data_IF_231693388791
#
_entry.id   IF_231693388791
#
_cell.length_a   1.000
_cell.length_b   1.000
_cell.length_c   1.000
_cell.angle_alpha   90.00
_cell.angle_beta   90.00
_cell.angle_gamma   90.00
#
_symmetry.space_group_name_H-M   'P 1'
#
loop_
_entity.id
_entity.type
_entity.pdbx_description
1 polymer ?
#
# COMPACT_ATOMS: atom_id res chain seq x y z
N UNK A 1 -9.35 9.19 23.59
CA UNK A 1 -10.05 8.08 22.14
C UNK A 1 -8.86 8.26 20.91
N UNK A 2 -8.61 7.13 20.52
CA UNK A 2 -7.70 7.32 19.60
C UNK A 2 -8.64 7.38 18.35
N UNK A 3 -8.14 8.76 17.39
CA UNK A 3 -8.90 9.05 16.32
C UNK A 3 -7.77 8.30 14.94
N UNK A 4 -8.64 7.67 14.19
CA UNK A 4 -8.29 6.55 12.96
C UNK A 4 -9.20 7.07 11.56
N UNK A 5 -8.51 7.05 10.66
CA UNK A 5 -9.03 6.95 9.03
C UNK A 5 -9.10 5.75 8.57
N UNK A 6 -10.27 5.42 8.02
CA UNK A 6 -9.70 3.92 7.82
C UNK A 6 -9.94 4.37 5.92
N UNK A 7 -9.16 3.84 5.34
CA UNK A 7 -8.83 3.30 3.81
C UNK A 7 -9.57 2.06 2.97
N UNK A 8 -10.49 1.70 2.14
CA UNK A 8 -10.21 0.58 1.58
C UNK A 8 -11.73 0.71 0.70
N UNK A 9 -11.17 0.24 -0.45
CA UNK A 9 -11.92 -0.21 -1.84
C UNK A 9 -13.38 -0.57 -1.54
N UNK A 10 -13.71 -1.69 -1.20
CA UNK A 10 -14.47 -2.93 -0.62
C UNK A 10 -15.43 -2.08 0.71
N UNK A 11 -16.91 -1.63 0.08
CA UNK A 11 -17.39 -0.90 0.92
C UNK A 11 -18.03 -2.06 2.23
N UNK A 12 -17.79 -3.11 2.00
CA UNK A 12 -18.57 -4.12 3.19
C UNK A 12 -17.17 -3.92 4.00
N UNK A 13 -16.04 -4.35 3.72
CA UNK A 13 -14.90 -4.83 4.24
C UNK A 13 -14.81 -3.42 5.01
N UNK A 14 -15.18 -2.06 4.42
CA UNK A 14 -14.74 -0.33 4.67
C UNK A 14 -15.62 -0.60 6.40
N UNK A 15 -17.03 -1.24 6.02
CA UNK A 15 -18.10 -0.69 6.95
C UNK A 15 -17.50 -1.89 8.11
N UNK A 16 -17.15 -3.31 7.75
CA UNK A 16 -16.79 -3.95 8.97
C UNK A 16 -15.58 -3.70 10.04
N UNK A 17 -14.60 -3.32 9.00
CA UNK A 17 -13.55 -2.02 9.91
C UNK A 17 -13.33 -1.50 10.83
N UNK A 18 -14.40 -0.43 10.09
CA UNK A 18 -14.86 0.66 11.17
C UNK A 18 -15.43 0.14 11.90
N UNK A 19 -16.45 -0.57 12.62
CA UNK A 19 -17.43 -1.34 13.09
C UNK A 19 -16.82 -2.19 14.46
N UNK A 20 -15.56 -2.73 14.07
CA UNK A 20 -14.84 -3.53 14.46
C UNK A 20 -13.95 -2.36 15.64
N UNK A 21 -13.32 -1.39 15.38
CA UNK A 21 -12.26 -1.01 15.67
C UNK A 21 -13.10 0.18 16.97
N UNK A 22 -14.41 0.33 16.59
CA UNK A 22 -15.46 1.09 17.51
C UNK A 22 -15.95 0.50 19.20
N UNK A 23 -16.16 -1.26 18.79
CA UNK A 23 -16.30 -2.11 19.85
C UNK A 23 -16.25 -1.83 21.04
N UNK A 24 -14.68 -1.51 21.28
CA UNK A 24 -13.94 -1.17 22.84
C UNK A 24 -14.34 0.05 23.29
N UNK A 25 -15.17 1.50 22.39
CA UNK A 25 -15.11 1.94 22.97
C UNK A 25 -13.93 3.60 23.10
N UNK A 26 -12.40 2.95 22.96
CA UNK A 26 -11.39 3.64 23.08
C UNK A 26 -10.51 4.45 21.74
N UNK A 27 -11.24 3.93 20.60
CA UNK A 27 -11.26 4.54 19.13
C UNK A 27 -12.25 4.94 18.51
N UNK A 28 -12.01 5.83 18.17
CA UNK A 28 -12.94 6.60 17.09
C UNK A 28 -12.81 6.91 15.47
N UNK A 29 -13.10 6.40 14.24
CA UNK A 29 -13.08 6.12 13.28
C UNK A 29 -14.13 7.69 12.44
N UNK A 30 -12.93 8.63 12.56
CA UNK A 30 -13.35 9.93 12.16
C UNK A 30 -13.41 10.16 10.32
N UNK A 31 -12.85 9.49 9.90
CA UNK A 31 -12.93 9.31 8.23
C UNK A 31 -13.13 8.21 8.04
N UNK A 32 -14.02 7.54 6.69
CA UNK A 32 -13.88 6.61 6.01
C UNK A 32 -13.93 7.02 4.14
N UNK A 33 -12.92 6.24 3.39
CA UNK A 33 -12.27 6.57 2.57
C UNK A 33 -12.25 4.87 0.88
N UNK A 34 -12.61 4.72 0.10
CA UNK A 34 -12.85 4.02 -0.98
C UNK A 34 -11.72 4.19 -2.09
N UNK A 35 -10.97 4.80 -1.66
CA UNK A 35 -9.49 5.35 -2.45
C UNK A 35 -8.39 6.45 -1.62
N UNK A 36 -7.31 6.23 -2.49
CA UNK A 36 -6.30 6.55 -1.34
C UNK A 36 -6.48 8.03 -1.35
N UNK A 37 -6.64 9.16 -2.68
CA UNK A 37 -6.71 10.59 -2.57
C UNK A 37 -7.99 10.97 -1.79
N UNK A 38 -9.32 10.03 -2.49
CA UNK A 38 -10.00 10.77 -0.98
C UNK A 38 -9.13 10.66 0.67
N UNK A 39 -8.87 9.54 1.17
CA UNK A 39 -8.07 9.03 2.34
C UNK A 39 -7.57 10.30 2.79
N UNK A 40 -6.24 10.94 2.08
CA UNK A 40 -5.70 11.16 1.78
C UNK A 40 -6.02 13.19 2.05
N UNK A 41 -7.08 13.49 1.08
CA UNK A 41 -7.84 14.33 2.10
C UNK A 41 -8.50 15.07 3.15
N UNK A 42 -9.23 13.76 3.28
CA UNK A 42 -9.46 13.20 5.05
C UNK A 42 -8.83 13.60 5.84
N UNK A 43 -7.69 13.05 5.73
CA UNK A 43 -5.96 13.47 6.64
C UNK A 43 -6.11 14.16 6.83
N UNK A 44 -5.52 15.27 5.65
CA UNK A 44 -5.31 16.91 5.80
C UNK A 44 -5.96 17.39 7.03
N UNK A 45 -7.51 17.30 6.69
CA UNK A 45 -8.65 17.62 7.60
C UNK A 45 -8.57 17.28 8.77
N UNK A 46 -9.06 16.01 8.98
CA UNK A 46 -8.71 15.57 10.31
C UNK A 46 -7.50 15.08 11.31
N UNK A 47 -6.77 15.33 10.70
CA UNK A 47 -5.20 14.55 11.09
C UNK A 47 -5.55 13.66 12.10
N UNK A 48 -5.93 12.54 11.41
CA UNK A 48 -5.68 11.57 12.54
C UNK A 48 -4.44 10.90 13.04
N UNK A 49 -4.47 10.34 14.25
CA UNK A 49 -3.97 9.12 15.19
C UNK A 49 -2.83 8.03 14.28
N UNK A 50 -4.12 7.56 13.52
CA UNK A 50 -3.55 6.47 13.00
C UNK A 50 -3.93 6.04 11.50
N UNK A 51 -3.90 6.11 10.30
CA UNK A 51 -4.28 5.63 8.88
C UNK A 51 -4.12 4.02 8.82
N UNK A 52 -5.50 3.47 9.02
CA UNK A 52 -5.73 2.34 8.72
C UNK A 52 -5.82 2.09 6.89
N UNK A 53 -4.84 1.39 6.15
CA UNK A 53 -5.12 1.93 4.34
C UNK A 53 -5.03 0.25 4.21
N UNK A 54 -5.68 -0.40 3.41
CA UNK A 54 -5.69 -1.16 2.16
C UNK A 54 -4.59 -0.48 1.47
N UNK A 55 -3.87 -2.01 0.33
CA UNK A 55 -2.58 -2.15 -0.68
C UNK A 55 -3.33 -1.19 -1.48
N UNK A 56 -4.57 -2.06 -2.39
CA UNK A 56 -4.86 -2.20 -3.57
C UNK A 56 -6.14 -1.27 -3.67
N UNK A 57 -6.04 0.07 -3.67
CA UNK A 57 -7.07 1.06 -3.69
C UNK A 57 -7.27 1.67 -5.54
N UNK A 58 -8.10 2.07 -6.00
CA UNK A 58 -8.12 2.77 -7.33
C UNK A 58 -7.53 3.94 -6.52
N UNK A 59 -7.13 4.60 -7.93
CA UNK A 59 -6.78 6.17 -7.94
C UNK A 59 -5.33 6.85 -7.25
N UNK A 60 -4.95 5.76 -6.08
CA UNK A 60 -4.23 5.97 -5.23
C UNK A 60 -3.90 5.07 -3.99
N UNK A 61 -2.77 4.10 -4.41
CA UNK A 61 -2.41 2.95 -3.57
C UNK A 61 -2.22 3.51 -2.06
N UNK A 62 -2.48 2.08 -1.09
CA UNK A 62 -2.08 2.31 -0.05
C UNK A 62 -0.76 2.43 0.68
N UNK A 63 -0.01 2.18 -0.03
CA UNK A 63 1.30 2.03 -0.02
C UNK A 63 2.00 3.58 -0.97
N UNK A 64 1.26 4.73 -1.92
CA UNK A 64 1.59 5.75 -2.41
C UNK A 64 0.55 6.79 -1.58
N UNK A 65 -0.06 6.35 -0.62
CA UNK A 65 -0.75 7.02 0.49
C UNK A 65 -0.18 7.25 2.09
N UNK A 66 0.31 6.00 2.21
CA UNK A 66 1.50 5.72 3.10
C UNK A 66 2.05 6.77 3.01
N UNK A 67 3.26 6.58 2.06
CA UNK A 67 4.39 7.84 1.37
C UNK A 67 3.90 9.39 1.40
N UNK A 68 2.59 9.48 0.97
CA UNK A 68 2.46 10.59 0.98
C UNK A 68 1.96 11.57 2.45
N UNK A 69 0.98 10.70 3.02
CA UNK A 69 1.06 11.19 4.24
C UNK A 69 2.21 11.46 5.35
N UNK A 70 3.39 10.27 4.95
CA UNK A 70 4.92 10.50 6.12
C UNK A 70 5.40 12.29 5.54
N UNK A 71 5.19 12.17 3.86
CA UNK A 71 6.11 13.42 3.44
C UNK A 71 5.23 14.71 4.08
N UNK A 72 3.52 14.90 4.48
CA UNK A 72 3.40 15.95 4.93
C UNK A 72 3.30 15.93 6.81
N UNK A 73 3.90 15.29 6.74
CA UNK A 73 4.77 15.12 8.33
C UNK A 73 3.21 15.63 9.29
N UNK A 74 2.03 14.88 9.18
CA UNK A 74 1.21 14.85 10.28
C UNK A 74 1.29 14.80 11.31
N UNK A 75 2.16 13.78 11.60
CA UNK A 75 2.56 13.26 13.37
C UNK A 75 0.93 11.88 13.06
N UNK A 76 0.78 11.51 11.93
CA UNK A 76 -0.08 10.40 11.86
C UNK A 76 0.61 9.07 11.55
N UNK A 77 0.60 7.82 12.34
CA UNK A 77 0.70 6.62 12.18
C UNK A 77 0.02 5.62 11.10
N UNK A 78 1.01 4.79 10.58
CA UNK A 78 0.21 4.27 9.04
C UNK A 78 0.52 2.61 9.62
N UNK A 79 -0.98 2.12 9.61
CA UNK A 79 -0.89 0.71 9.09
C UNK A 79 -1.73 0.18 8.00
N UNK A 80 -0.85 -0.86 7.38
CA UNK A 80 -1.03 -1.16 6.27
C UNK A 80 -2.44 -2.63 6.61
N UNK A 81 -2.92 -2.90 5.76
CA UNK A 81 -3.85 -3.87 6.06
C UNK A 81 -3.81 -4.68 4.35
N UNK A 82 -3.92 -6.20 4.22
CA UNK A 82 -3.38 -6.75 3.10
C UNK A 82 -4.21 -8.05 2.88
N UNK A 83 -4.35 -8.54 2.58
CA UNK A 83 -5.27 -9.88 2.06
C UNK A 83 -4.03 -11.17 1.88
N UNK A 84 -3.23 -10.82 0.83
CA UNK A 84 -1.83 -11.65 0.80
C UNK A 84 -0.43 -11.45 1.53
N UNK A 85 0.04 -12.39 1.78
CA UNK A 85 1.33 -12.32 2.57
C UNK A 85 2.50 -12.44 1.20
N UNK A 86 3.12 -11.36 0.70
CA UNK A 86 3.77 -10.54 -0.20
C UNK A 86 4.57 -10.20 0.59
N UNK A 87 6.08 -10.75 0.13
CA UNK A 87 7.37 -10.09 0.77
C UNK A 87 7.79 -8.75 0.30
N UNK A 88 7.16 -7.94 -1.21
CA UNK A 88 7.81 -7.15 -1.53
C UNK A 88 7.11 -6.20 -1.31
N UNK A 89 6.16 -6.10 -0.47
CA UNK A 89 5.02 -5.26 -0.19
C UNK A 89 5.39 -4.94 1.60
N UNK A 90 5.70 -6.07 2.38
CA UNK A 90 6.08 -5.54 3.40
C UNK A 90 7.42 -4.51 3.72
N UNK A 91 8.53 -4.51 2.96
CA UNK A 91 9.58 -3.74 2.72
C UNK A 91 9.09 -2.18 1.83
N UNK A 92 7.86 -2.39 1.00
CA UNK A 92 7.66 -0.98 0.41
C UNK A 92 6.87 -0.35 1.47
N UNK A 93 5.92 -1.12 2.47
CA UNK A 93 5.39 -0.47 3.33
C UNK A 93 6.48 0.04 4.32
N UNK A 94 7.25 -0.10 5.25
CA UNK A 94 8.58 0.30 5.96
C UNK A 94 9.39 1.01 4.96
N UNK A 95 9.36 1.31 3.87
CA UNK A 95 10.04 2.42 2.70
C UNK A 95 9.01 3.60 3.18
N UNK A 96 7.92 3.14 2.95
CA UNK A 96 6.54 4.68 3.01
C UNK A 96 6.23 5.03 4.66
N UNK A 97 7.24 4.01 5.39
CA UNK A 97 6.52 4.83 7.11
C UNK A 97 5.48 4.18 7.41
N UNK A 98 5.29 3.05 6.88
CA UNK A 98 4.07 2.59 8.38
C UNK A 98 5.06 1.52 9.27
N UNK A 99 3.92 1.69 10.33
CA UNK A 99 4.56 1.35 11.53
C UNK A 99 3.76 -0.32 11.99
N UNK A 100 2.80 0.03 11.32
CA UNK A 100 2.08 -1.97 11.00
C UNK A 100 1.67 -2.01 10.04
N UNK A 101 1.44 -3.69 9.83
CA UNK A 101 1.53 -4.60 8.14
C UNK A 101 0.77 -5.73 8.99
N UNK A 102 -0.60 -5.64 8.65
CA UNK A 102 -1.38 -6.67 9.03
C UNK A 102 -1.98 -7.50 8.19
N UNK A 103 -2.73 -8.68 8.11
CA UNK A 103 -3.10 -9.75 7.53
C UNK A 103 -4.86 -9.11 7.52
N UNK A 104 -5.52 -8.87 6.65
CA UNK A 104 -7.28 -8.59 6.74
C UNK A 104 -7.76 -10.13 7.32
N UNK A 105 -7.16 -10.86 7.05
CA UNK A 105 -7.78 -12.25 8.25
C UNK A 105 -7.75 -12.73 9.01
N UNK A 106 -6.23 -11.85 9.92
CA UNK A 106 -6.16 -11.67 11.49
C UNK A 106 -7.53 -11.76 12.48
N UNK A 107 -7.60 -12.09 13.44
CA UNK A 107 -8.59 -11.95 14.81
C UNK A 107 -9.03 -10.29 14.50
N UNK A 108 -10.02 -10.32 14.96
CA UNK A 108 -10.73 -8.61 14.71
C UNK A 108 -9.97 -7.78 16.90
N UNK A 109 -9.56 -8.90 17.29
CA UNK A 109 -8.65 -8.13 18.34
C UNK A 109 -6.90 -7.47 17.81
N UNK A 110 -6.54 -8.61 17.48
CA UNK A 110 -5.62 -8.21 16.86
C UNK A 110 -5.44 -6.84 16.36
N UNK A 111 -6.56 -6.28 15.28
CA UNK A 111 -6.50 -5.15 14.71
C UNK A 111 -6.46 -3.74 15.73
N UNK A 112 -7.17 -4.11 16.78
CA UNK A 112 -8.08 -2.57 17.87
C UNK A 112 -6.30 -2.65 18.55
N UNK A 113 -5.55 -4.03 18.77
CA UNK A 113 -4.47 -3.97 19.89
C UNK A 113 -3.21 -3.15 18.77
N UNK A 114 -3.30 -3.67 17.34
CA UNK A 114 -2.19 -3.05 16.61
C UNK A 114 -2.56 -1.30 16.29
N UNK A 115 -3.71 -0.94 16.54
CA UNK A 115 -4.05 0.36 16.63
C UNK A 115 -3.58 1.06 17.82
N UNK A 116 -3.61 0.90 18.72
CA UNK A 116 -2.98 0.74 20.18
C UNK A 116 -1.73 1.02 20.15
N UNK A 117 -1.11 -0.05 20.00
CA UNK A 117 0.14 -0.06 19.82
C UNK A 117 1.41 0.48 19.37
N UNK A 118 0.46 0.99 17.84
CA UNK A 118 1.15 1.92 17.00
C UNK A 118 1.21 3.30 17.19
N UNK A 119 -0.53 3.77 18.05
CA UNK A 119 -0.41 5.00 18.54
C UNK A 119 0.63 5.43 19.74
N UNK A 120 0.98 4.43 20.06
CA UNK A 120 1.60 4.70 21.61
C UNK A 120 3.64 4.12 20.87
N UNK A 121 3.56 4.73 19.61
CA UNK A 121 4.87 4.93 19.20
C UNK A 121 5.47 2.97 18.56
N UNK A 122 5.02 1.91 18.60
CA UNK A 122 5.24 1.02 18.86
C UNK A 122 5.21 0.41 16.92
N UNK A 123 5.80 -0.59 16.81
CA UNK A 123 5.38 -1.32 15.33
C UNK A 123 4.66 -2.49 15.17
N UNK A 124 4.15 -3.09 14.59
CA UNK A 124 3.36 -4.60 14.50
C UNK A 124 3.35 -4.78 13.33
N UNK A 125 4.32 -5.92 12.87
CA UNK A 125 4.01 -6.78 12.17
C UNK A 125 3.40 -7.95 11.88
N UNK A 126 2.97 -8.43 11.23
CA UNK A 126 2.33 -9.94 11.42
C UNK A 126 3.58 -11.17 11.29
N UNK A 127 3.69 -12.10 12.30
CA UNK A 127 4.62 -13.55 12.01
C UNK A 127 5.34 -13.54 10.26
N UNK A 128 3.91 -13.92 9.95
CA UNK A 128 3.58 -14.92 8.72
C UNK A 128 4.23 -13.48 7.52
N UNK A 129 3.79 -12.44 7.59
CA UNK A 129 4.52 -11.19 6.59
C UNK A 129 6.22 -10.87 6.89
N UNK A 130 6.17 -10.80 8.16
CA UNK A 130 7.39 -10.77 8.49
C UNK A 130 8.77 -12.03 7.65
N UNK A 131 8.07 -13.47 7.57
CA UNK A 131 8.63 -14.03 7.49
C UNK A 131 8.63 -14.47 5.74
N UNK A 132 7.73 -14.15 5.04
CA UNK A 132 8.10 -13.79 3.50
C UNK A 132 8.85 -12.52 3.23
N UNK A 133 8.81 -11.38 3.94
CA UNK A 133 9.74 -10.68 3.48
C UNK A 133 11.13 -10.63 3.52
N UNK A 134 11.73 -11.85 4.19
CA UNK A 134 13.11 -12.25 3.93
C UNK A 134 13.38 -13.01 2.77
N UNK A 135 12.32 -13.39 1.93
CA UNK A 135 12.56 -14.51 0.52
C UNK A 135 12.97 -14.03 -0.41
N UNK A 136 13.28 -12.61 -0.72
CA UNK A 136 13.49 -12.48 -2.26
C UNK A 136 13.44 -10.81 -2.09
N UNK A 137 14.54 -10.24 -2.64
CA UNK A 137 15.00 -8.75 -2.79
C UNK A 137 14.30 -8.37 -4.31
N UNK A 138 13.69 -7.19 -4.21
CA UNK A 138 12.45 -6.65 -5.30
C UNK A 138 13.67 -6.45 -6.03
N UNK A 139 14.18 -6.64 -7.02
CA UNK A 139 14.96 -6.48 -8.52
C UNK A 139 14.65 -5.02 -9.09
N UNK A 140 13.67 -4.79 -9.08
CA UNK A 140 13.49 -3.69 -9.55
C UNK A 140 13.50 -2.30 -9.07
N UNK A 141 14.06 -1.16 -9.94
CA UNK A 141 14.13 0.53 -9.56
C UNK A 141 12.07 0.60 -9.70
N UNK A 142 12.46 1.96 -9.05
CA UNK A 142 11.30 2.60 -8.86
C UNK A 142 10.73 3.00 -10.03
N UNK A 143 10.87 3.13 -11.19
CA UNK A 143 11.26 3.45 -12.61
C UNK A 143 10.50 2.82 -13.04
N UNK A 144 11.50 1.40 -13.00
CA UNK A 144 11.08 0.11 -13.80
C UNK A 144 9.77 0.01 -13.12
N UNK A 145 9.60 -0.18 -11.87
CA UNK A 145 8.09 -0.90 -11.48
C UNK A 145 7.06 0.04 -11.71
N UNK A 146 7.40 1.56 -11.84
CA UNK A 146 6.46 2.39 -12.19
C UNK A 146 5.51 2.43 -13.49
N UNK A 147 6.45 2.17 -14.81
CA UNK A 147 6.84 1.90 -16.03
C UNK A 147 5.78 0.36 -16.53
N UNK A 148 6.14 -0.59 -15.62
CA UNK A 148 5.76 -1.86 -15.92
C UNK A 148 4.49 -1.91 -15.36
N UNK A 149 4.20 -1.46 -14.28
CA UNK A 149 2.68 -1.14 -13.77
C UNK A 149 1.76 -0.51 -14.92
N UNK A 150 1.75 0.44 -15.67
CA UNK A 150 1.08 1.48 -16.36
C UNK A 150 0.97 -0.02 -17.50
N UNK A 151 1.47 -0.54 -18.16
CA UNK A 151 2.25 -1.11 -18.64
C UNK A 151 1.85 -2.58 -18.61
N UNK A 152 1.10 -3.01 -17.20
CA UNK A 152 0.48 -4.33 -16.82
C UNK A 152 -0.93 -3.75 -17.32
N UNK A 153 -1.28 -2.50 -16.80
CA UNK A 153 -2.97 -2.09 -17.24
C UNK A 153 -3.38 -1.83 -18.48
N UNK A 154 -2.42 -2.17 -19.25
CA UNK A 154 -2.98 -2.43 -21.08
C UNK A 154 -2.03 -0.80 -21.73
N UNK A 155 -1.41 -0.06 -21.12
CA UNK A 155 -1.06 1.19 -21.46
C UNK A 155 0.24 1.15 -22.71
N UNK A 156 -0.06 2.00 -23.91
CA UNK A 156 0.87 1.48 -24.51
C UNK A 156 2.40 2.61 -24.31
N UNK A 157 3.53 2.45 -25.27
CA UNK A 157 4.88 3.09 -24.42
C UNK A 157 4.41 4.53 -25.14
N UNK A 158 3.82 4.99 -25.63
CA UNK A 158 3.21 6.38 -25.92
C UNK A 158 2.44 6.88 -24.83
N UNK A 159 1.45 5.79 -24.42
CA UNK A 159 0.93 6.60 -23.42
C UNK A 159 1.45 6.78 -22.16
N UNK A 160 1.82 6.01 -21.92
CA UNK A 160 3.08 5.91 -20.99
C UNK A 160 4.64 7.12 -20.60
N UNK A 161 4.93 6.93 -21.97
CA UNK A 161 5.63 8.33 -22.34
C UNK A 161 4.95 9.76 -21.64
N UNK A 162 3.89 10.28 -22.33
CA UNK A 162 3.06 11.10 -22.07
C UNK A 162 3.27 11.31 -21.16
N UNK A 163 2.84 10.26 -19.57
CA UNK A 163 2.00 10.55 -18.47
C UNK A 163 3.15 10.67 -17.83
N UNK A 164 4.42 10.12 -17.77
CA UNK A 164 5.81 9.93 -17.25
C UNK A 164 6.32 11.02 -17.91
N UNK A 165 6.26 11.98 -18.31
CA UNK A 165 7.17 13.23 -19.51
C UNK A 165 8.52 12.41 -19.48
N UNK A 166 8.50 11.47 -20.58
CA UNK A 166 9.28 10.35 -20.65
C UNK A 166 9.67 10.32 -22.18
N UNK A 167 10.45 10.39 -23.31
CA UNK A 167 10.56 9.23 -24.64
C UNK A 167 9.98 8.09 -24.78
N UNK A 168 9.45 7.45 -25.61
CA UNK A 168 8.98 6.11 -25.87
C UNK A 168 10.30 5.51 -26.08
N UNK A 169 11.27 5.76 -26.47
CA UNK A 169 12.39 5.03 -26.18
C UNK A 169 12.94 4.32 -25.00
N UNK A 170 13.11 5.78 -23.58
CA UNK A 170 13.27 5.35 -22.79
C UNK A 170 12.12 4.43 -21.76
N UNK A 171 10.77 4.44 -22.14
CA UNK A 171 9.46 3.50 -21.98
C UNK A 171 10.23 2.43 -22.16
N UNK A 172 10.49 2.28 -23.68
CA UNK A 172 10.80 0.89 -24.02
C UNK A 172 12.26 0.03 -23.45
N UNK A 173 13.14 1.31 -22.65
CA UNK A 173 14.04 0.88 -22.36
C UNK A 173 14.03 -0.14 -20.64
N UNK A 174 12.82 1.10 -19.80
CA UNK A 174 13.03 0.56 -18.80
C UNK A 174 11.80 -0.54 -18.68
N UNK A 175 11.20 -0.87 -19.77
CA UNK A 175 10.33 -2.42 -19.79
C UNK A 175 11.25 -3.27 -20.35
N UNK A 176 12.32 -3.25 -20.93
CA UNK A 176 13.57 -4.28 -21.52
C UNK A 176 13.94 -5.01 -19.98
N UNK A 177 14.61 -3.80 -19.57
CA UNK A 177 14.96 -4.09 -18.41
C UNK A 177 14.50 -4.74 -17.04
N UNK A 178 13.41 -4.12 -16.52
CA UNK A 178 12.30 -5.08 -15.85
C UNK A 178 12.74 -6.57 -16.55
N UNK A 179 11.76 -6.74 -17.64
CA UNK A 179 11.70 -8.11 -18.37
C UNK A 179 13.30 -8.98 -18.14
N UNK A 180 13.60 -8.45 -18.37
CA UNK A 180 15.64 -8.99 -18.16
C UNK A 180 15.28 -9.41 -16.79
N UNK A 181 14.93 -8.54 -15.91
CA UNK A 181 15.42 -8.38 -14.42
C UNK A 181 14.47 -9.81 -13.43
N UNK A 182 13.30 -9.79 -14.04
CA UNK A 182 12.31 -10.47 -13.65
C UNK A 182 12.53 -11.90 -14.72
N UNK A 183 13.91 -12.21 -15.81
CA UNK A 183 13.54 -13.86 -16.08
C UNK A 183 11.98 -14.08 -16.99
N UNK A 184 11.49 -12.57 -17.63
CA UNK A 184 10.03 -12.77 -18.35
C UNK A 184 10.05 -12.84 -19.55
N UNK A 185 9.22 -13.38 -20.44
CA UNK A 185 9.57 -13.46 -21.52
C UNK A 185 9.14 -12.18 -22.42
N UNK A 186 7.96 -11.58 -21.78
CA UNK A 186 6.97 -10.59 -22.11
C UNK A 186 6.67 -9.76 -21.04
N UNK A 187 6.55 -8.21 -21.65
CA UNK A 187 5.89 -7.21 -20.43
C UNK A 187 4.90 -7.86 -19.44
N UNK A 188 3.79 -8.24 -20.48
CA UNK A 188 2.55 -8.83 -19.68
C UNK A 188 2.63 -10.31 -18.35
N UNK A 189 3.75 -10.89 -18.92
CA UNK A 189 4.24 -11.83 -18.02
C UNK A 189 5.20 -11.27 -16.47
N UNK A 190 6.14 -10.24 -16.96
CA UNK A 190 6.84 -9.78 -16.34
C UNK A 190 5.87 -9.06 -15.07
N UNK A 191 4.69 -7.86 -15.33
CA UNK A 191 3.98 -7.29 -15.08
C UNK A 191 3.54 -8.25 -13.82
N UNK A 192 2.66 -9.41 -14.38
CA UNK A 192 2.35 -11.17 -13.37
C UNK A 192 2.92 -11.30 -12.58
N UNK A 193 4.54 -11.30 -12.94
CA UNK A 193 5.63 -12.05 -11.62
C UNK A 193 5.90 -10.75 -10.98
N UNK A 194 5.70 -9.86 -11.25
CA UNK A 194 5.87 -8.35 -9.98
C UNK A 194 4.76 -8.37 -9.12
N UNK A 195 3.62 -8.69 -9.86
CA UNK A 195 2.40 -8.54 -8.90
C UNK A 195 2.69 -9.58 -7.83
N UNK A 196 2.44 -10.38 -8.26
CA UNK A 196 2.33 -12.18 -7.43
C UNK A 196 3.48 -12.14 -6.44
N UNK A 197 4.63 -11.33 -6.73
CA UNK A 197 5.78 -10.81 -5.38
C UNK A 197 5.70 -9.68 -5.00
N UNK A 198 4.06 -8.91 -4.88
CA UNK A 198 4.37 -7.76 -4.52
C UNK A 198 5.26 -6.57 -4.73
N UNK A 199 6.28 -6.57 -5.76
CA UNK A 199 6.93 -5.32 -6.12
C UNK A 199 6.21 -4.82 -7.33
N UNK A 200 4.50 -4.72 -7.49
CA UNK A 200 4.07 -3.79 -8.55
C UNK A 200 2.90 -3.22 -7.54
#
# INVERSE_FOLDING_TARGET
MIRVVVAEDQKMVLGALAALLEIDGDIEVVGRAQDGESALAICRESKPDVLLTDIEMPRMTGLELAAAVKREAFGTRIIILTTFARGGYLRRALEAGASGYLLKDSPAEHLANAVRRVKAGGRVVDPELAAEAWSEPDPLTDRERQVLRMAGEGQTSADIAGQLHLSEGTVRNYLSEAISKLGAGNRVEAARIARDKGWL
#
